data_IF_539006551217
#
_entry.id   IF_539006551217
#
_cell.length_a   1.000
_cell.length_b   1.000
_cell.length_c   1.000
_cell.angle_alpha   90.00
_cell.angle_beta   90.00
_cell.angle_gamma   90.00
#
_symmetry.space_group_name_H-M   'P 1'
#
loop_
_entity.id
_entity.type
_entity.pdbx_description
1 polymer ?
#
# COMPACT_ATOMS: atom_id res chain seq x y z
N UNK A 1 31.00 -20.34 24.86
CA UNK A 1 29.47 -19.53 24.04
C UNK A 1 28.82 -20.57 24.93
N UNK A 2 28.17 -21.71 25.29
CA UNK A 2 28.05 -22.95 25.83
C UNK A 2 27.55 -22.58 27.04
N UNK A 3 28.71 -22.15 28.01
CA UNK A 3 28.31 -21.80 29.42
C UNK A 3 27.23 -20.96 29.69
N UNK A 4 27.33 -19.24 28.57
CA UNK A 4 27.11 -18.54 28.85
C UNK A 4 25.14 -18.78 28.65
N UNK A 5 25.11 -19.54 27.46
CA UNK A 5 23.92 -19.70 26.87
C UNK A 5 22.86 -20.80 27.43
N UNK A 6 23.09 -22.03 28.57
CA UNK A 6 23.09 -22.39 29.78
C UNK A 6 22.83 -21.48 30.91
N UNK A 7 23.43 -20.77 31.04
CA UNK A 7 23.28 -19.66 32.77
C UNK A 7 21.79 -19.08 31.85
N UNK A 8 21.65 -18.17 30.84
CA UNK A 8 20.74 -17.60 30.33
C UNK A 8 19.50 -18.37 30.56
N UNK A 9 19.39 -19.43 29.99
CA UNK A 9 18.52 -20.36 29.89
C UNK A 9 17.80 -20.35 31.78
N UNK A 10 18.77 -21.00 31.99
CA UNK A 10 18.56 -21.27 33.89
C UNK A 10 17.75 -19.91 34.06
N UNK A 11 18.01 -18.70 33.99
CA UNK A 11 17.80 -17.56 34.44
C UNK A 11 16.26 -16.94 33.82
N UNK A 12 15.59 -17.30 32.93
CA UNK A 12 14.43 -17.52 32.29
C UNK A 12 13.78 -18.06 32.86
N UNK A 13 14.02 -19.42 33.56
CA UNK A 13 12.93 -20.43 34.37
C UNK A 13 12.84 -19.72 35.56
N UNK A 14 13.85 -19.12 35.81
CA UNK A 14 13.57 -18.46 37.51
C UNK A 14 12.84 -16.90 37.39
N UNK A 15 12.20 -16.89 35.76
CA UNK A 15 11.37 -15.33 35.47
C UNK A 15 9.75 -15.88 36.52
N UNK A 16 9.33 -15.31 37.33
CA UNK A 16 7.77 -15.24 37.62
C UNK A 16 6.58 -14.43 37.35
N UNK A 17 5.48 -15.05 37.91
CA UNK A 17 4.88 -13.93 36.90
C UNK A 17 4.57 -12.31 37.62
N UNK A 18 5.22 -12.19 38.97
CA UNK A 18 5.55 -11.29 39.88
C UNK A 18 6.52 -10.46 38.53
N UNK A 19 7.54 -11.11 38.39
CA UNK A 19 8.85 -10.20 37.65
C UNK A 19 8.15 -9.72 36.01
N UNK A 20 7.31 -10.48 35.38
CA UNK A 20 7.01 -10.61 33.78
C UNK A 20 5.81 -10.71 34.19
N UNK A 21 4.78 -9.86 33.25
CA UNK A 21 3.76 -10.22 32.57
C UNK A 21 3.68 -10.69 31.03
N UNK A 22 3.58 -12.39 31.34
CA UNK A 22 3.82 -13.23 30.02
C UNK A 22 2.88 -13.13 28.84
N UNK A 23 1.89 -12.52 29.27
CA UNK A 23 0.80 -12.24 28.03
C UNK A 23 1.03 -10.59 27.37
N UNK A 24 1.87 -9.69 28.58
CA UNK A 24 2.35 -8.43 27.86
C UNK A 24 3.66 -8.87 26.95
N UNK A 25 4.48 -9.31 27.81
CA UNK A 25 5.64 -10.38 26.47
C UNK A 25 5.49 -10.87 25.51
N UNK A 26 4.03 -11.51 25.41
CA UNK A 26 3.81 -12.16 24.21
C UNK A 26 3.15 -11.22 22.92
N UNK A 27 2.32 -10.32 23.87
CA UNK A 27 1.85 -9.14 22.56
C UNK A 27 2.55 -8.31 22.38
N UNK A 28 4.00 -8.13 23.30
CA UNK A 28 5.34 -7.41 22.86
C UNK A 28 5.78 -7.97 21.28
N UNK A 29 5.95 -9.54 21.43
CA UNK A 29 6.51 -9.85 19.90
C UNK A 29 5.41 -10.17 19.05
N UNK A 30 3.96 -10.58 19.10
CA UNK A 30 3.27 -10.34 18.25
C UNK A 30 3.15 -8.45 17.74
N UNK A 31 3.14 -7.40 18.44
CA UNK A 31 3.18 -6.09 17.42
C UNK A 31 4.72 -6.14 17.08
N UNK A 32 6.17 -6.63 17.52
CA UNK A 32 7.21 -6.46 16.80
C UNK A 32 7.03 -7.59 15.52
N UNK A 33 6.07 -8.67 15.20
CA UNK A 33 5.99 -9.25 14.50
C UNK A 33 5.06 -8.72 12.91
N UNK A 34 4.04 -7.91 14.05
CA UNK A 34 3.35 -6.85 12.87
C UNK A 34 4.26 -5.75 12.33
N UNK A 35 4.93 -5.50 13.23
CA UNK A 35 6.01 -3.77 12.52
C UNK A 35 6.89 -4.73 11.47
N UNK A 36 7.77 -5.91 11.62
CA UNK A 36 8.45 -6.28 10.60
C UNK A 36 7.75 -6.84 9.11
N UNK A 37 6.09 -7.22 9.21
CA UNK A 37 5.08 -7.58 8.12
C UNK A 37 4.99 -6.13 7.92
N UNK A 38 4.64 -5.35 7.93
CA UNK A 38 4.59 -4.02 7.51
C UNK A 38 5.59 -3.35 6.67
N UNK A 39 6.87 -3.58 7.62
CA UNK A 39 8.10 -2.99 7.14
C UNK A 39 8.24 -3.73 5.61
N UNK A 40 8.05 -5.12 5.58
CA UNK A 40 8.16 -6.16 4.42
C UNK A 40 7.31 -5.63 3.62
N UNK A 41 6.00 -4.89 3.27
CA UNK A 41 5.12 -4.42 2.59
C UNK A 41 5.72 -3.52 2.00
N UNK A 42 5.64 -2.37 2.91
CA UNK A 42 6.35 -1.29 2.73
C UNK A 42 7.59 -1.22 1.88
N UNK A 43 8.33 -1.68 2.01
CA UNK A 43 9.54 -1.72 1.38
C UNK A 43 9.50 -2.89 -0.38
N UNK A 44 9.05 -4.00 -0.34
CA UNK A 44 8.34 -4.48 -1.10
C UNK A 44 7.28 -3.27 -1.92
N UNK A 45 6.83 -2.90 -1.81
CA UNK A 45 5.97 -1.52 -2.05
C UNK A 45 6.44 -0.85 -2.94
N UNK A 46 7.52 -0.30 -2.30
CA UNK A 46 8.58 1.04 -2.79
C UNK A 46 9.76 0.42 -3.88
N UNK A 47 9.84 -1.02 -3.70
CA UNK A 47 11.34 -1.72 -4.78
C UNK A 47 10.58 -2.05 -6.18
N UNK A 48 8.83 -2.11 -5.64
CA UNK A 48 7.60 -2.41 -7.05
C UNK A 48 7.91 -1.28 -7.96
N UNK A 49 7.43 0.01 -7.13
CA UNK A 49 7.22 1.43 -7.81
C UNK A 49 8.52 1.79 -8.25
N UNK A 50 9.86 1.55 -7.66
CA UNK A 50 11.04 1.55 -8.53
C UNK A 50 11.05 1.21 -9.86
N UNK A 51 10.55 -0.26 -10.39
CA UNK A 51 10.75 -0.94 -10.99
C UNK A 51 9.43 -1.08 -12.06
N UNK A 52 8.12 0.42 -11.61
CA UNK A 52 6.95 0.58 -12.63
C UNK A 52 6.52 -0.42 -12.58
N UNK A 53 6.30 -1.48 -11.46
CA UNK A 53 5.28 -2.43 -11.07
C UNK A 53 4.17 -1.68 -10.29
N UNK A 54 3.81 -0.90 -10.96
CA UNK A 54 2.61 -0.04 -10.29
C UNK A 54 1.81 -0.97 -9.51
N UNK A 55 0.87 -1.82 -10.76
CA UNK A 55 0.14 -2.53 -9.68
C UNK A 55 -0.02 -3.56 -8.89
N UNK A 56 1.41 -4.28 -8.71
CA UNK A 56 1.74 -5.01 -7.41
C UNK A 56 2.30 -4.16 -6.27
N UNK A 57 2.88 -2.76 -6.52
CA UNK A 57 3.08 -1.93 -5.61
C UNK A 57 1.90 -1.68 -4.92
N UNK A 58 1.10 -1.17 -5.68
CA UNK A 58 -0.09 -0.51 -4.64
C UNK A 58 -1.09 -1.43 -3.74
N UNK A 59 -0.89 -2.83 -4.34
CA UNK A 59 -1.46 -3.86 -3.34
C UNK A 59 -0.58 -3.65 -1.84
N UNK A 60 0.80 -4.01 -2.07
CA UNK A 60 2.16 -3.88 -0.83
C UNK A 60 1.68 -3.01 -0.13
N UNK A 61 1.13 -1.51 -0.92
CA UNK A 61 0.98 0.02 0.23
C UNK A 61 0.12 -0.12 0.90
N UNK A 62 -1.16 -0.96 0.42
CA UNK A 62 -2.43 -0.61 0.71
C UNK A 62 -2.20 -1.52 1.85
N UNK A 63 -1.58 -2.93 1.84
CA UNK A 63 -1.94 -3.28 3.02
C UNK A 63 -1.08 -3.40 4.27
N UNK A 64 0.39 -2.32 3.93
CA UNK A 64 1.10 -1.69 4.72
C UNK A 64 0.14 -0.42 5.49
N UNK A 65 0.04 0.27 4.60
CA UNK A 65 -1.12 1.29 5.30
C UNK A 65 -2.17 0.65 6.48
N UNK A 66 -2.79 -0.24 5.65
CA UNK A 66 -3.87 -1.08 6.85
C UNK A 66 -3.14 -1.25 7.82
N UNK A 67 -2.17 -2.67 7.70
CA UNK A 67 -1.68 -3.33 9.06
C UNK A 67 -0.89 -2.28 10.04
N UNK A 68 -0.41 -0.71 9.20
CA UNK A 68 0.42 0.23 10.15
C UNK A 68 -0.35 1.21 10.67
N UNK A 69 -1.55 0.75 10.84
CA UNK A 69 -2.89 1.67 11.28
C UNK A 69 -3.03 1.01 12.70
N UNK A 70 -2.87 -0.64 12.90
CA UNK A 70 -3.09 -1.11 14.25
C UNK A 70 -1.77 -0.90 15.35
N UNK A 71 -0.58 -0.36 14.46
CA UNK A 71 0.26 -0.04 15.53
C UNK A 71 0.21 1.13 16.01
N UNK A 72 -0.04 2.05 14.50
CA UNK A 72 -0.02 3.19 15.62
C UNK A 72 -1.58 3.71 16.81
N UNK A 73 -2.31 3.23 16.69
CA UNK A 73 -3.40 3.28 17.47
C UNK A 73 -2.85 2.58 18.97
N UNK A 74 -1.71 1.95 18.77
CA UNK A 74 -0.80 1.31 20.24
C UNK A 74 0.23 2.73 20.60
N UNK A 75 0.28 3.19 19.69
CA UNK A 75 1.33 4.81 19.99
C UNK A 75 2.12 4.65 18.74
N UNK A 76 2.43 6.34 18.41
CA UNK A 76 3.35 7.07 17.55
C UNK A 76 4.34 6.20 16.72
N UNK A 77 4.93 6.03 17.70
CA UNK A 77 6.73 5.07 17.39
C UNK A 77 6.32 3.65 17.62
N UNK A 78 5.36 3.14 16.94
CA UNK A 78 4.76 2.03 17.33
C UNK A 78 4.79 1.77 15.45
N UNK A 79 5.25 2.19 14.78
CA UNK A 79 4.69 1.90 13.24
C UNK A 79 5.36 2.46 12.41
N UNK A 80 5.65 2.64 11.32
CA UNK A 80 6.31 3.60 10.39
C UNK A 80 5.48 4.78 10.01
N UNK A 81 5.73 5.75 9.61
CA UNK A 81 5.90 6.84 8.94
C UNK A 81 4.56 7.26 8.25
N UNK A 82 3.47 7.09 8.68
CA UNK A 82 1.96 7.04 7.68
C UNK A 82 2.35 7.31 6.44
N UNK A 83 2.37 9.12 6.52
CA UNK A 83 3.16 9.63 5.56
C UNK A 83 3.58 9.02 4.33
N UNK A 84 4.53 8.57 4.49
CA UNK A 84 5.49 8.28 3.64
C UNK A 84 4.81 6.74 2.64
N UNK A 85 4.00 5.74 3.50
CA UNK A 85 2.97 4.73 2.43
C UNK A 85 1.78 5.63 1.75
N UNK A 86 1.38 6.88 2.46
CA UNK A 86 0.08 7.45 1.65
C UNK A 86 0.71 8.45 0.45
N UNK A 87 1.92 8.61 0.60
CA UNK A 87 2.00 9.42 -0.72
C UNK A 87 2.71 8.43 -1.57
N UNK A 88 3.33 7.23 -1.66
CA UNK A 88 3.65 6.49 -2.29
C UNK A 88 2.18 5.51 -2.89
N UNK A 89 1.46 4.98 -1.98
CA UNK A 89 -0.24 4.43 -2.56
C UNK A 89 -0.58 5.42 -3.33
N UNK A 90 -0.47 6.91 -3.25
CA UNK A 90 -1.20 8.18 -4.10
C UNK A 90 -0.67 7.89 -5.21
N UNK A 91 1.17 8.17 -5.55
CA UNK A 91 1.51 8.06 -6.96
C UNK A 91 1.34 6.62 -7.40
N UNK A 92 1.18 5.45 -7.08
CA UNK A 92 0.71 4.37 -7.89
C UNK A 92 -0.39 4.42 -8.34
N UNK A 93 -1.44 4.65 -7.41
CA UNK A 93 -2.63 5.35 -8.05
C UNK A 93 -2.85 6.19 -9.16
N UNK A 94 -2.14 7.32 -9.06
CA UNK A 94 -2.45 8.09 -10.59
C UNK A 94 -1.56 7.50 -11.30
N UNK A 95 -0.72 6.65 -11.46
CA UNK A 95 0.01 5.99 -12.62
C UNK A 95 -0.49 5.03 -13.18
N UNK A 96 -1.76 3.93 -12.27
CA UNK A 96 -2.88 3.19 -12.83
C UNK A 96 -3.65 4.08 -13.75
N UNK A 97 -3.99 4.74 -13.01
CA UNK A 97 -5.23 5.58 -13.28
C UNK A 97 -5.11 6.13 -15.20
N UNK A 98 -3.56 6.75 -15.18
CA UNK A 98 -2.75 7.30 -16.13
C UNK A 98 -2.76 5.96 -17.45
N UNK A 99 -2.39 5.09 -16.79
CA UNK A 99 -2.54 3.82 -17.60
C UNK A 99 -3.80 3.08 -18.04
N UNK A 100 -4.67 3.11 -16.93
CA UNK A 100 -6.08 2.50 -17.37
C UNK A 100 -6.81 3.79 -18.80
N UNK A 101 -6.95 5.18 -18.21
CA UNK A 101 -7.11 6.10 -19.58
C UNK A 101 -6.54 5.42 -21.00
N UNK A 102 -4.95 5.78 -20.62
CA UNK A 102 -4.23 5.56 -22.24
C UNK A 102 -4.84 4.05 -22.66
N UNK A 103 -5.40 3.04 -21.95
CA UNK A 103 -5.56 1.45 -22.46
C UNK A 103 -7.13 1.91 -22.92
N UNK A 104 -7.63 2.82 -22.35
CA UNK A 104 -9.22 3.32 -23.15
C UNK A 104 -9.46 3.60 -24.24
N UNK A 105 -8.14 4.63 -24.12
CA UNK A 105 -8.06 5.86 -25.59
C UNK A 105 -8.24 5.24 -26.62
N UNK A 106 -7.53 3.49 -26.29
CA UNK A 106 -6.85 2.67 -27.52
C UNK A 106 -7.99 2.44 -28.61
N UNK A 107 -8.99 2.57 -28.11
CA UNK A 107 -10.15 1.80 -29.11
C UNK A 107 -10.29 0.30 -29.40
N UNK A 108 -9.04 -0.27 -28.90
CA UNK A 108 -9.06 -1.75 -29.03
C UNK A 108 -9.04 -2.63 -27.79
N UNK A 109 -10.16 -3.83 -27.95
CA UNK A 109 -11.04 -4.20 -27.18
C UNK A 109 -9.92 -4.84 -26.28
N UNK A 110 -9.18 -5.78 -26.69
CA UNK A 110 -7.99 -6.42 -25.61
C UNK A 110 -7.63 -5.26 -24.56
N UNK A 111 -6.84 -3.91 -24.92
CA UNK A 111 -6.25 -2.77 -23.96
C UNK A 111 -7.40 -2.41 -23.38
N UNK A 112 -8.51 -2.12 -23.94
CA UNK A 112 -9.79 -1.43 -23.03
C UNK A 112 -10.01 -2.64 -21.63
N UNK A 113 -10.14 -3.37 -21.88
CA UNK A 113 -10.45 -4.99 -20.92
C UNK A 113 -9.55 -4.65 -19.92
N UNK A 114 -8.31 -4.30 -20.51
CA UNK A 114 -7.06 -4.33 -19.57
C UNK A 114 -7.39 -3.32 -18.61
N UNK A 115 -8.04 -2.72 -19.05
CA UNK A 115 -7.77 -1.24 -18.56
C UNK A 115 -9.10 -0.87 -17.63
N UNK A 116 -10.00 -1.54 -17.44
CA UNK A 116 -11.39 -1.54 -17.50
C UNK A 116 -10.94 -2.44 -16.16
N UNK A 117 -10.86 -3.73 -16.39
CA UNK A 117 -10.09 -4.67 -14.85
C UNK A 117 -9.53 -3.85 -14.07
N UNK A 118 -7.62 -3.07 -14.25
CA UNK A 118 -7.10 -2.29 -13.49
C UNK A 118 -8.24 -0.94 -12.58
N UNK A 119 -9.15 -0.71 -13.06
CA UNK A 119 -10.26 0.14 -12.43
C UNK A 119 -11.00 -0.45 -12.12
N UNK A 120 -11.67 -1.33 -11.73
CA UNK A 120 -12.64 -2.46 -10.86
C UNK A 120 -12.00 -3.42 -10.03
N UNK A 121 -10.55 -3.64 -10.16
CA UNK A 121 -10.42 -4.99 -9.29
C UNK A 121 -9.14 -4.14 -8.11
N UNK A 122 -8.75 -2.52 -8.77
CA UNK A 122 -7.81 -2.10 -7.52
C UNK A 122 -7.91 -0.40 -7.69
N UNK A 123 -7.93 0.40 -8.49
CA UNK A 123 -8.83 1.75 -8.26
C UNK A 123 -9.49 2.21 -7.76
N UNK A 124 -10.96 1.23 -7.83
CA UNK A 124 -11.93 1.46 -7.29
C UNK A 124 -12.14 1.02 -5.91
N UNK A 125 -11.80 -0.28 -5.85
CA UNK A 125 -11.29 -0.66 -4.34
C UNK A 125 -10.39 0.29 -3.38
N UNK A 126 -9.11 0.61 -4.03
CA UNK A 126 -8.02 1.68 -3.06
C UNK A 126 -8.86 2.80 -3.03
N UNK A 127 -9.42 3.48 -3.74
CA UNK A 127 -10.35 4.97 -3.76
C UNK A 127 -11.40 4.47 -2.71
N UNK A 128 -12.31 3.71 -2.48
CA UNK A 128 -13.01 3.85 -1.59
C UNK A 128 -12.40 3.55 0.03
N UNK A 129 -11.35 2.47 -0.06
CA UNK A 129 -10.72 2.15 1.25
C UNK A 129 -9.98 3.73 1.79
N UNK A 130 -9.37 4.44 0.59
CA UNK A 130 -8.91 5.20 1.17
C UNK A 130 -9.77 6.58 1.63
N UNK A 131 -11.30 6.49 1.35
CA UNK A 131 -12.61 7.38 1.65
C UNK A 131 -12.60 7.04 3.08
N UNK A 132 -12.60 5.89 3.29
CA UNK A 132 -13.39 5.23 4.47
C UNK A 132 -12.36 5.47 5.59
N UNK A 133 -11.23 5.44 5.42
CA UNK A 133 -9.64 5.83 6.41
C UNK A 133 -9.42 6.94 6.74
N UNK A 134 -9.88 8.28 7.37
CA UNK A 134 -9.99 9.65 7.89
C UNK A 134 -8.84 10.49 6.32
N UNK A 135 -9.35 10.00 5.37
CA UNK A 135 -8.79 11.03 4.27
C UNK A 135 -8.17 12.30 3.95
N UNK A 136 -6.91 12.08 3.87
CA UNK A 136 -6.11 13.36 3.99
C UNK A 136 -6.29 14.45 2.64
N UNK A 137 -5.99 15.78 3.12
CA UNK A 137 -6.31 16.64 1.90
C UNK A 137 -5.51 15.93 0.04
N UNK A 138 -4.36 15.70 0.74
CA UNK A 138 -3.43 14.75 -0.70
C UNK A 138 -4.10 14.06 -1.47
N UNK A 139 -4.79 12.86 -0.36
CA UNK A 139 -5.70 11.89 -0.92
C UNK A 139 -6.65 12.31 -1.52
N UNK A 140 -7.64 13.27 -1.10
CA UNK A 140 -8.63 13.79 -1.99
C UNK A 140 -8.47 14.83 -3.27
N UNK A 141 -7.40 15.58 -3.49
CA UNK A 141 -7.06 16.42 -4.43
C UNK A 141 -6.76 15.13 -5.48
N UNK A 142 -6.09 13.84 -5.18
CA UNK A 142 -5.37 12.90 -5.99
C UNK A 142 -7.01 12.53 -6.40
N UNK A 143 -7.84 11.70 -5.55
CA UNK A 143 -9.26 11.51 -6.17
C UNK A 143 -10.26 12.46 -7.43
N UNK A 144 -9.82 13.30 -6.83
CA UNK A 144 -10.63 14.39 -7.58
C UNK A 144 -9.58 14.36 -8.82
N UNK A 145 -8.49 14.64 -8.85
CA UNK A 145 -7.79 14.64 -10.38
C UNK A 145 -8.21 12.99 -11.09
N UNK A 146 -8.69 12.31 -10.65
CA UNK A 146 -8.92 10.41 -11.30
C UNK A 146 -10.50 10.42 -12.03
N UNK A 147 -11.39 11.28 -11.00
CA UNK A 147 -12.83 11.43 -11.04
C UNK A 147 -13.27 12.51 -12.23
N UNK A 148 -12.39 13.65 -11.90
CA UNK A 148 -12.64 14.72 -13.39
C UNK A 148 -12.03 14.15 -14.81
N UNK A 149 -11.06 13.65 -14.25
CA UNK A 149 -10.42 13.05 -15.85
C UNK A 149 -11.83 11.86 -16.51
N UNK A 150 -12.01 11.09 -15.93
CA UNK A 150 -12.86 10.20 -16.52
C UNK A 150 -14.06 11.04 -16.39
N UNK A 151 -14.71 11.58 -15.63
CA UNK A 151 -16.18 12.46 -16.05
C UNK A 151 -16.27 13.12 -17.30
N UNK A 152 -14.66 13.66 -17.65
CA UNK A 152 -14.47 14.62 -19.32
C UNK A 152 -14.98 13.53 -19.77
N UNK A 153 -14.74 12.26 -19.92
CA UNK A 153 -15.65 11.81 -21.63
C UNK A 153 -17.23 11.51 -21.46
N UNK A 154 -17.74 11.91 -20.82
CA UNK A 154 -19.38 11.84 -20.39
C UNK A 154 -19.94 12.61 -21.51
N UNK A 155 -19.09 14.15 -21.84
CA UNK A 155 -20.05 15.10 -22.90
C UNK A 155 -18.73 15.00 -24.12
N UNK A 156 -18.33 13.51 -24.48
CA UNK A 156 -17.11 13.73 -25.39
C UNK A 156 -17.55 12.46 -26.58
N UNK A 157 -17.33 12.91 -28.05
CA UNK A 157 -18.33 12.15 -29.01
C UNK A 157 -17.24 10.61 -29.00
N UNK A 158 -17.26 9.40 -28.10
CA UNK A 158 -16.85 7.96 -28.18
C UNK A 158 -17.34 7.07 -28.24
N UNK A 159 -16.91 5.87 -29.00
CA UNK A 159 -17.62 4.69 -28.94
C UNK A 159 -18.48 4.57 -28.44
N UNK A 160 -19.63 3.68 -29.07
CA UNK A 160 -20.52 3.40 -28.12
C UNK A 160 -20.29 1.94 -26.79
N UNK A 161 -19.33 1.60 -27.38
CA UNK A 161 -18.55 0.66 -26.36
C UNK A 161 -18.06 0.91 -25.34
N UNK A 162 -17.53 1.73 -25.30
CA UNK A 162 -16.52 2.42 -24.85
C UNK A 162 -17.51 3.32 -23.54
N UNK A 163 -18.51 4.12 -24.23
CA UNK A 163 -19.23 4.92 -23.18
C UNK A 163 -20.46 3.79 -22.68
N UNK A 164 -20.31 2.52 -22.94
CA UNK A 164 -20.86 1.51 -22.28
C UNK A 164 -20.03 1.30 -20.88
N UNK A 165 -18.78 0.47 -21.08
CA UNK A 165 -17.66 0.55 -20.51
C UNK A 165 -17.61 1.76 -18.97
N UNK A 166 -17.78 2.71 -19.38
CA UNK A 166 -17.64 4.02 -18.48
C UNK A 166 -18.75 4.21 -18.03
N UNK A 167 -20.03 4.04 -17.96
CA UNK A 167 -21.42 3.56 -17.73
C UNK A 167 -21.12 2.59 -16.52
N UNK A 168 -20.93 1.87 -16.34
CA UNK A 168 -20.56 0.27 -15.51
C UNK A 168 -19.82 0.94 -14.20
N UNK A 169 -18.44 1.74 -14.85
CA UNK A 169 -17.65 1.75 -12.88
C UNK A 169 -17.71 3.06 -12.69
N UNK A 170 -18.13 4.12 -13.74
CA UNK A 170 -17.95 5.33 -13.49
C UNK A 170 -19.00 5.65 -11.89
N UNK A 171 -20.20 5.42 -12.05
CA UNK A 171 -20.88 4.92 -10.53
C UNK A 171 -20.13 5.19 -9.89
N UNK A 172 -19.40 3.64 -9.71
CA UNK A 172 -18.70 3.30 -8.25
C UNK A 172 -17.54 3.99 -8.12
N UNK A 173 -16.85 4.72 -8.99
CA UNK A 173 -15.55 5.90 -9.07
C UNK A 173 -16.24 6.98 -8.16
N UNK A 174 -17.09 7.62 -8.90
CA UNK A 174 -18.21 8.52 -7.53
C UNK A 174 -18.36 8.66 -6.68
N UNK A 175 -19.03 7.75 -6.03
CA UNK A 175 -19.76 6.96 -5.23
C UNK A 175 -19.18 5.28 -4.28
N UNK A 176 -18.99 6.16 -3.03
CA UNK A 176 -17.83 5.16 -2.42
C UNK A 176 -19.24 4.28 -1.71
N UNK A 177 -20.48 4.46 -1.46
CA UNK A 177 -21.28 3.73 -0.76
C UNK A 177 -21.46 2.55 -1.21
N UNK A 178 -21.42 1.77 -0.30
CA UNK A 178 -22.17 0.21 -0.39
C UNK A 178 -21.73 -0.85 -0.34
N UNK A 179 -20.31 -1.24 -0.50
CA UNK A 179 -19.16 -2.34 -0.66
C UNK A 179 -18.32 -2.95 0.66
N UNK A 180 -18.50 -4.02 1.00
CA UNK A 180 -16.96 -3.96 1.68
C UNK A 180 -16.30 -4.79 0.97
N UNK A 181 -14.86 -3.95 1.12
CA UNK A 181 -14.11 -3.58 0.22
C UNK A 181 -12.80 -4.16 0.79
N UNK A 182 -12.17 -5.13 -0.26
CA UNK A 182 -11.36 -5.51 0.52
C UNK A 182 -10.42 -5.94 -0.73
N UNK A 183 -8.94 -5.46 -0.84
CA UNK A 183 -7.84 -5.61 -1.78
C UNK A 183 -7.45 -7.23 -2.06
N UNK A 184 -7.23 -8.00 -2.75
CA UNK A 184 -6.59 -9.40 -2.58
C UNK A 184 -5.16 -9.42 -1.75
N UNK A 185 -4.77 -9.62 -0.56
CA UNK A 185 -3.32 -9.53 0.03
C UNK A 185 -2.13 -9.89 -1.03
N UNK A 186 -1.58 -9.51 -1.09
CA UNK A 186 -0.29 -9.73 -1.79
C UNK A 186 0.30 -10.55 -1.25
N UNK A 187 0.97 -11.81 -1.92
CA UNK A 187 2.03 -12.98 -1.18
C UNK A 187 2.80 -12.23 -0.02
N UNK A 188 3.01 -13.30 1.09
CA UNK A 188 3.40 -12.83 2.20
C UNK A 188 4.88 -13.42 1.66
N UNK A 189 6.44 -12.09 1.87
CA UNK A 189 7.47 -12.29 1.27
C UNK A 189 8.09 -12.68 2.93
N UNK A 190 8.60 -13.90 2.63
CA UNK A 190 9.53 -14.16 3.95
C UNK A 190 11.29 -13.18 3.97
N UNK A 191 11.44 -12.37 4.74
CA UNK A 191 13.41 -11.85 4.51
C UNK A 191 14.06 -13.05 4.60
N UNK A 192 14.86 -13.34 4.07
CA UNK A 192 15.82 -14.36 4.15
C UNK A 192 16.18 -14.25 5.19
N UNK A 193 16.67 -13.35 5.74
CA UNK A 193 17.63 -13.08 7.83
C UNK A 193 17.09 -11.58 7.99
N UNK A 194 17.15 -11.25 8.91
CA UNK A 194 16.72 -9.70 9.90
C UNK A 194 17.63 -8.61 8.54
N UNK A 195 19.01 -9.18 8.52
CA UNK A 195 19.94 -7.95 7.90
C UNK A 195 19.29 -7.68 6.60
N UNK A 196 18.32 -9.02 5.96
CA UNK A 196 17.82 -8.27 4.47
C UNK A 196 16.95 -7.36 4.88
N UNK A 197 16.24 -7.16 6.16
CA UNK A 197 15.61 -6.02 5.74
C UNK A 197 15.95 -4.28 6.17
N UNK A 198 17.16 -4.38 6.74
CA UNK A 198 17.72 -3.40 6.94
C UNK A 198 18.45 -2.95 5.85
N UNK A 199 19.48 -4.06 4.72
CA UNK A 199 20.00 -3.56 3.59
C UNK A 199 18.88 -3.39 2.73
N UNK A 200 17.48 -3.61 2.37
CA UNK A 200 16.57 -3.01 1.58
C UNK A 200 16.25 -2.28 2.04
N UNK A 201 15.80 -1.52 3.47
CA UNK A 201 15.37 -0.05 3.80
C UNK A 201 16.42 0.56 2.87
N UNK A 202 17.98 0.41 3.71
CA UNK A 202 19.03 1.46 3.38
C UNK A 202 19.39 1.93 1.41
N UNK A 203 19.00 0.42 0.74
CA UNK A 203 18.79 0.82 -0.66
C UNK A 203 17.62 1.76 -1.38
N UNK A 204 16.15 1.31 -0.45
CA UNK A 204 15.45 2.11 -0.77
C UNK A 204 15.83 3.37 -0.67
N UNK A 205 16.08 3.58 0.51
CA UNK A 205 16.26 5.24 0.92
C UNK A 205 17.14 5.97 0.26
N UNK A 206 18.00 5.23 -0.46
CA UNK A 206 19.50 6.01 -1.29
C UNK A 206 18.60 6.10 -2.42
N UNK A 207 17.62 5.34 -3.23
CA UNK A 207 17.31 5.55 -4.18
C UNK A 207 16.44 6.84 -4.50
N UNK A 208 15.58 6.45 -3.54
CA UNK A 208 14.35 8.01 -2.81
C UNK A 208 14.81 9.31 -2.98
N UNK A 209 16.09 9.01 -2.59
CA UNK A 209 17.14 10.81 -2.30
C UNK A 209 17.61 10.58 -3.74
N UNK A 210 18.28 10.04 -4.28
CA UNK A 210 18.77 10.00 -5.60
C UNK A 210 17.96 10.93 -6.51
N UNK A 211 16.96 10.42 -6.78
CA UNK A 211 16.05 10.81 -7.82
C UNK A 211 15.24 12.67 -7.58
N UNK A 212 14.99 12.75 -6.07
CA UNK A 212 15.12 14.17 -5.68
C UNK A 212 16.22 15.42 -6.53
N UNK A 213 17.71 14.64 -6.25
CA UNK A 213 18.98 15.31 -6.26
C UNK A 213 19.06 16.10 -7.40
N UNK A 214 18.21 15.89 -9.06
CA UNK A 214 18.74 16.48 -9.51
C UNK A 214 17.70 17.68 -10.07
N UNK A 215 17.40 18.43 -10.02
CA UNK A 215 17.42 19.96 -10.16
C UNK A 215 18.96 21.16 -10.04
N UNK A 216 19.37 21.05 -11.42
CA UNK A 216 20.52 21.95 -11.66
C UNK A 216 20.09 22.79 -12.42
N UNK A 217 19.67 24.27 -11.53
CA UNK A 217 19.08 25.22 -12.75
C UNK A 217 20.23 25.65 -13.54
#
# INVERSE_FOLDING_TARGET
>A
SISIMKVAQAKLKEIGPDDMNMEEYKKWHEDYSLFRKVSVYLLTGLELYQKGKYQEALSYLVYAYQSNAALLMKGPRRGVKESVIALYRRKCLLELNAKAASLFETNDDNSVTEGINVMNELIIPCIHLIINNDISKDDLDAIEIMRNHWCSYLGQDIAENLQLCLGEFLPRLLDPSTEIIVLKEPPTIRPNSPYDLCSRFAAVMESIQGVSAVTVN
#
